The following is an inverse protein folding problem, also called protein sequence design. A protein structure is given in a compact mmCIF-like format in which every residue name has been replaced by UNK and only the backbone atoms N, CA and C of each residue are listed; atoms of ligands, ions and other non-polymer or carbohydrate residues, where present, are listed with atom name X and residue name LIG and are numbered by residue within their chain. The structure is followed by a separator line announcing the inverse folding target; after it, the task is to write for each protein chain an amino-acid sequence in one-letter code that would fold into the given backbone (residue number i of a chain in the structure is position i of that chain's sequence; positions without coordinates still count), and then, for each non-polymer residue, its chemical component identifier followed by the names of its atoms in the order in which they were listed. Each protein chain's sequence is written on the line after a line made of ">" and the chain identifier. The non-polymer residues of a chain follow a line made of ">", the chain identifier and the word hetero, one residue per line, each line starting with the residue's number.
data_IF_687277944273
#
_entry.id   IF_687277944273
#
_cell.length_a   1.000
_cell.length_b   1.000
_cell.length_c   1.000
_cell.angle_alpha   90.00
_cell.angle_beta   90.00
_cell.angle_gamma   90.00
#
_symmetry.space_group_name_H-M   'P 1'
#
loop_
_entity.id
_entity.type
_entity.pdbx_description
1 polymer ?
#
# COMPACT_ATOMS: atom_id res chain seq x y z
N UNK A 1 29.73 68.00 3.67
CA UNK A 1 29.77 66.64 2.88
C UNK A 1 28.70 65.22 3.67
N UNK A 2 27.43 65.17 3.85
CA UNK A 2 27.50 64.32 3.90
C UNK A 2 26.97 62.49 3.31
N UNK A 3 27.78 61.33 4.24
CA UNK A 3 27.95 60.55 3.83
C UNK A 3 26.52 59.49 4.24
N UNK A 4 25.46 58.94 3.38
CA UNK A 4 24.34 57.88 3.45
C UNK A 4 25.12 56.74 3.14
N UNK A 5 24.50 56.58 4.45
CA UNK A 5 25.24 54.64 4.28
C UNK A 5 24.07 54.10 4.30
N UNK A 6 23.99 53.50 3.10
CA UNK A 6 22.52 52.31 2.60
C UNK A 6 22.79 51.33 3.34
N UNK A 7 22.03 50.87 4.23
CA UNK A 7 21.73 49.76 4.85
C UNK A 7 20.98 48.63 4.23
N UNK A 8 21.84 47.78 3.98
CA UNK A 8 21.24 46.73 2.90
C UNK A 8 20.34 45.87 3.63
N UNK A 9 19.14 45.40 3.64
CA UNK A 9 18.20 44.12 4.30
C UNK A 9 18.48 42.99 3.78
N UNK A 10 18.79 42.14 4.36
CA UNK A 10 19.36 40.86 4.04
C UNK A 10 18.00 39.72 4.41
N UNK A 11 17.25 39.39 3.02
CA UNK A 11 15.91 38.63 3.43
C UNK A 11 16.26 37.56 3.74
N UNK A 12 15.95 36.98 5.24
CA UNK A 12 16.67 35.66 5.47
C UNK A 12 15.05 34.70 5.07
N UNK A 13 15.14 34.28 3.73
CA UNK A 13 13.88 33.10 3.35
C UNK A 13 14.21 32.20 4.31
N UNK A 14 13.18 31.50 5.34
CA UNK A 14 13.16 30.62 6.03
C UNK A 14 12.17 29.59 5.10
N UNK A 15 13.28 28.81 4.49
CA UNK A 15 12.54 27.70 3.84
C UNK A 15 12.31 26.80 4.62
N UNK A 16 10.37 26.33 4.72
CA UNK A 16 9.85 25.58 5.57
C UNK A 16 10.17 24.11 5.12
N UNK A 17 10.88 23.61 6.13
CA UNK A 17 11.14 22.01 5.49
C UNK A 17 9.10 21.43 6.25
N UNK A 18 8.78 21.21 5.01
CA UNK A 18 7.28 20.34 4.96
C UNK A 18 7.94 19.33 5.71
N UNK A 19 7.18 19.44 6.44
CA UNK A 19 7.11 17.83 7.71
C UNK A 19 6.64 16.66 6.34
N UNK A 20 7.40 15.91 6.46
CA UNK A 20 7.63 14.47 5.74
C UNK A 20 5.92 13.94 5.82
N UNK A 21 5.16 13.40 5.03
CA UNK A 21 4.02 12.47 5.48
C UNK A 21 3.93 11.15 6.21
N UNK A 22 3.19 11.57 7.30
CA UNK A 22 3.66 10.41 8.10
C UNK A 22 2.85 8.70 7.69
N UNK A 23 3.74 7.91 8.24
CA UNK A 23 2.82 6.52 7.30
C UNK A 23 1.46 6.21 7.76
N UNK A 24 0.69 5.79 6.66
CA UNK A 24 -0.55 5.84 7.19
C UNK A 24 -1.37 4.01 6.96
N UNK A 25 -1.94 3.62 8.08
CA UNK A 25 -2.93 2.15 7.95
C UNK A 25 -3.91 2.42 7.09
N UNK A 26 -3.69 1.54 6.18
CA UNK A 26 -5.34 1.37 5.39
C UNK A 26 -5.77 -0.21 5.91
N UNK A 27 -7.12 -0.89 5.57
CA UNK A 27 -7.39 -1.81 5.96
C UNK A 27 -8.04 -2.53 4.79
N UNK A 28 -7.82 -3.93 4.48
CA UNK A 28 -8.75 -4.85 3.73
C UNK A 28 -10.07 -6.00 3.98
N UNK A 29 -11.28 -6.12 3.77
CA UNK A 29 -11.89 -7.64 3.95
C UNK A 29 -11.80 -8.49 2.87
N UNK A 30 -10.94 -9.57 3.37
CA UNK A 30 -10.49 -10.44 1.94
C UNK A 30 -11.93 -11.62 2.19
N UNK A 31 -12.23 -11.64 0.63
CA UNK A 31 -13.17 -12.47 0.51
C UNK A 31 -12.67 -13.57 -0.78
N UNK A 32 -12.79 -15.12 -0.58
CA UNK A 32 -13.10 -15.73 -2.08
C UNK A 32 -14.03 -15.61 -2.79
N UNK A 33 -15.13 -14.94 -2.30
CA UNK A 33 -15.82 -14.66 -3.13
C UNK A 33 -15.69 -13.02 -4.36
N UNK A 34 -14.97 -12.55 -3.27
CA UNK A 34 -14.79 -11.35 -4.29
C UNK A 34 -13.80 -12.01 -5.29
N UNK A 35 -13.08 -12.88 -5.63
CA UNK A 35 -12.14 -12.88 -6.76
C UNK A 35 -13.45 -13.51 -7.90
N UNK A 36 -12.97 -12.52 -9.38
CA UNK A 36 -13.47 -12.62 -10.45
C UNK A 36 -13.76 -14.36 -10.98
N UNK A 37 -13.00 -15.04 -10.72
CA UNK A 37 -12.47 -16.75 -11.19
C UNK A 37 -13.15 -17.32 -9.99
N UNK A 38 -13.71 -16.93 -8.50
CA UNK A 38 -13.87 -17.64 -7.78
C UNK A 38 -12.72 -18.47 -7.03
N UNK A 39 -13.03 -17.53 -5.32
CA UNK A 39 -11.82 -18.06 -4.84
C UNK A 39 -11.92 -18.89 -3.77
N UNK A 40 -11.43 -18.67 -2.49
CA UNK A 40 -11.62 -19.35 -1.31
C UNK A 40 -11.19 -18.83 -0.04
N UNK A 41 -11.89 -18.94 0.98
CA UNK A 41 -12.04 -18.90 2.68
C UNK A 41 -11.92 -17.02 2.41
N UNK A 42 -11.64 -16.32 3.36
CA UNK A 42 -11.95 -14.76 3.96
C UNK A 42 -10.67 -14.69 4.82
N UNK A 43 -10.28 -13.19 4.89
CA UNK A 43 -9.99 -12.32 5.82
C UNK A 43 -9.50 -11.11 6.15
N UNK A 44 -8.49 -10.53 6.60
CA UNK A 44 -8.27 -9.58 6.89
C UNK A 44 -6.81 -8.83 6.70
N UNK A 45 -6.64 -7.82 5.80
CA UNK A 45 -5.02 -7.22 5.19
C UNK A 45 -5.04 -6.13 6.29
N UNK A 46 -4.22 -5.91 7.36
CA UNK A 46 -3.90 -4.29 7.69
C UNK A 46 -2.33 -3.68 7.06
N UNK A 47 -2.32 -2.95 5.94
CA UNK A 47 -1.50 -2.16 5.86
C UNK A 47 -0.85 -1.11 6.44
N UNK A 48 0.38 -0.79 6.38
CA UNK A 48 0.94 0.61 6.84
C UNK A 48 1.88 0.75 5.80
N UNK A 49 1.54 2.32 5.34
CA UNK A 49 2.57 2.67 4.20
C UNK A 49 2.29 3.94 4.34
N UNK A 50 4.30 3.91 4.04
CA UNK A 50 5.12 5.19 4.16
C UNK A 50 5.51 5.55 2.71
N UNK A 51 5.06 6.86 2.85
CA UNK A 51 5.51 7.48 1.01
C UNK A 51 6.79 8.02 1.41
N UNK A 52 7.22 8.41 2.42
CA UNK A 52 8.43 8.87 2.66
C UNK A 52 9.67 8.15 2.34
N UNK A 53 9.50 7.19 3.32
CA UNK A 53 10.46 5.88 3.01
C UNK A 53 10.53 4.93 1.86
N UNK A 54 9.15 4.99 1.23
CA UNK A 54 9.03 3.61 0.25
C UNK A 54 8.67 2.70 0.88
N UNK A 55 8.48 2.33 2.59
CA UNK A 55 8.19 1.44 3.00
C UNK A 55 6.61 1.04 3.35
N UNK A 56 6.30 -0.05 2.93
CA UNK A 56 5.02 -1.24 2.93
C UNK A 56 5.17 -2.21 3.76
N UNK A 57 4.71 -1.99 4.94
CA UNK A 57 4.04 -2.89 5.85
C UNK A 57 2.78 -3.99 5.55
N UNK A 58 2.37 -5.25 6.49
CA UNK A 58 1.45 -6.25 5.93
C UNK A 58 1.20 -6.69 7.21
N UNK A 59 0.86 -6.92 7.19
CA UNK A 59 -0.29 -8.17 8.21
C UNK A 59 -1.69 -8.72 7.67
N UNK A 60 -1.49 -9.78 7.23
CA UNK A 60 -2.56 -10.52 6.51
C UNK A 60 -3.10 -11.65 7.74
N UNK A 61 -4.43 -12.22 7.82
CA UNK A 61 -5.01 -12.88 8.57
C UNK A 61 -6.18 -13.79 8.05
N UNK A 62 -6.21 -15.17 7.74
CA UNK A 62 -6.32 -15.84 6.68
C UNK A 62 -7.62 -16.97 7.35
N UNK A 63 -8.50 -17.40 7.06
CA UNK A 63 -9.46 -18.42 7.44
C UNK A 63 -9.49 -19.10 6.39
N UNK A 64 -9.73 -20.91 6.17
CA UNK A 64 -10.09 -21.19 4.99
C UNK A 64 -9.42 -21.28 3.93
N UNK A 65 -8.29 -20.57 3.62
CA UNK A 65 -7.91 -19.86 2.53
C UNK A 65 -5.97 -20.96 2.52
N UNK A 66 -5.71 -21.66 3.58
CA UNK A 66 -4.57 -22.39 3.48
C UNK A 66 -3.17 -21.68 3.31
N UNK A 67 -2.21 -22.58 2.96
CA UNK A 67 -1.10 -21.88 2.59
C UNK A 67 -1.19 -21.00 1.14
N UNK A 68 -0.54 -19.42 1.39
CA UNK A 68 -0.67 -18.45 0.20
C UNK A 68 0.99 -19.19 -0.70
N UNK A 69 0.98 -18.77 -1.83
CA UNK A 69 2.10 -18.41 -2.70
C UNK A 69 2.78 -17.22 -2.80
N UNK A 70 1.69 -15.96 -2.59
CA UNK A 70 1.61 -14.61 -2.91
C UNK A 70 0.80 -13.86 -2.31
N UNK A 71 1.20 -12.72 -2.26
CA UNK A 71 0.30 -11.62 -1.72
C UNK A 71 0.85 -9.75 -2.69
N UNK A 72 -0.19 -9.42 -3.52
CA UNK A 72 0.20 -8.01 -3.83
C UNK A 72 -1.01 -7.63 -3.47
N UNK A 73 -0.59 -5.57 -3.96
CA UNK A 73 -1.67 -4.62 -3.84
C UNK A 73 -1.84 -4.82 -5.29
N UNK A 74 -2.63 -4.64 -6.23
CA UNK A 74 -3.61 -4.30 -7.29
C UNK A 74 -4.38 -3.22 -7.71
N UNK A 75 -3.77 -2.30 -8.39
CA UNK A 75 -5.08 -1.51 -9.03
C UNK A 75 -6.26 -2.10 -10.21
N UNK A 76 -7.24 -1.90 -9.31
CA UNK A 76 -8.69 -2.27 -9.78
C UNK A 76 -10.11 -1.97 -9.13
N UNK A 77 -11.11 -1.99 -9.91
CA UNK A 77 -12.32 -1.76 -9.08
C UNK A 77 -12.60 -3.02 -8.20
N UNK A 78 -13.83 -3.17 -7.41
CA UNK A 78 -14.30 -4.46 -6.79
C UNK A 78 -14.80 -5.22 -8.18
N UNK A 79 -14.29 -6.10 -8.39
CA UNK A 79 -14.43 -7.55 -9.42
C UNK A 79 -14.23 -7.43 -10.60
N UNK A 80 -13.18 -6.40 -10.33
CA UNK A 80 -12.26 -6.28 -12.07
C UNK A 80 -10.72 -6.96 -11.68
N UNK A 81 -10.18 -7.82 -12.35
CA UNK A 81 -8.79 -7.63 -12.60
C UNK A 81 -7.84 -7.18 -13.21
N UNK A 82 -6.87 -6.64 -12.04
CA UNK A 82 -6.25 -5.73 -12.40
C UNK A 82 -4.77 -5.82 -12.50
N UNK A 83 -3.49 -5.17 -12.94
CA UNK A 83 -2.25 -5.51 -12.75
C UNK A 83 -1.59 -5.05 -11.46
N UNK A 84 -0.66 -5.58 -10.80
CA UNK A 84 -0.18 -5.64 -9.35
C UNK A 84 1.11 -3.94 -9.20
N UNK A 85 0.51 -3.51 -8.30
CA UNK A 85 1.36 -2.63 -8.13
C UNK A 85 2.19 -2.45 -7.26
N UNK A 86 2.35 -3.61 -6.05
CA UNK A 86 3.32 -3.27 -4.54
C UNK A 86 3.24 -5.27 -4.80
N UNK A 87 4.06 -5.58 -4.83
CA UNK A 87 4.29 -7.44 -4.22
C UNK A 87 4.93 -7.11 -2.70
N UNK A 88 3.68 -7.69 -1.94
CA UNK A 88 4.10 -8.00 -0.73
C UNK A 88 4.96 -9.10 -0.15
N UNK A 89 4.65 -10.26 -0.64
CA UNK A 89 5.43 -11.55 -0.70
C UNK A 89 5.42 -12.47 -2.09
N UNK A 90 6.33 -13.08 -1.64
CA UNK A 90 6.48 -14.28 -3.06
C UNK A 90 7.03 -15.72 -2.57
N UNK A 91 7.26 -15.99 -1.14
CA UNK A 91 7.13 -17.02 -0.43
C UNK A 91 6.12 -17.55 0.37
N UNK A 92 5.87 -19.19 0.08
CA UNK A 92 4.72 -20.14 0.72
C UNK A 92 4.65 -19.62 2.53
N UNK A 93 3.49 -19.11 2.32
CA UNK A 93 3.00 -18.87 4.34
C UNK A 93 1.66 -19.04 4.53
N UNK A 94 1.50 -19.11 5.74
CA UNK A 94 -0.38 -19.39 6.56
C UNK A 94 -0.03 -18.27 6.96
N UNK A 95 0.81 -17.37 7.57
CA UNK A 95 0.74 -15.88 8.21
C UNK A 95 1.32 -14.84 7.80
N UNK A 96 1.04 -14.48 6.59
CA UNK A 96 1.66 -13.13 5.39
C UNK A 96 1.88 -12.25 6.69
N UNK A 97 3.34 -11.79 6.55
CA UNK A 97 3.22 -10.78 7.17
C UNK A 97 5.09 -10.62 7.45
N UNK A 98 5.23 -9.03 6.87
CA UNK A 98 6.24 -8.19 7.11
C UNK A 98 6.47 -6.83 6.55
N UNK A 99 7.50 -6.64 5.77
CA UNK A 99 7.64 -5.37 5.09
C UNK A 99 8.69 -5.23 3.79
N UNK A 100 7.74 -4.59 3.08
CA UNK A 100 8.74 -4.31 1.72
C UNK A 100 8.96 -2.86 1.78
N UNK A 101 11.01 -2.83 0.88
CA UNK A 101 11.34 -1.42 0.93
C UNK A 101 11.08 -0.85 -0.28
N UNK A 102 11.95 0.15 -0.42
CA UNK A 102 12.06 0.71 -1.69
C UNK A 102 10.89 0.76 -3.24
N UNK A 103 9.53 0.58 -2.53
CA UNK A 103 8.81 1.26 -3.50
C UNK A 103 7.90 2.64 -3.71
N UNK A 104 7.72 2.88 -4.90
CA UNK A 104 7.95 4.21 -5.50
C UNK A 104 7.18 4.72 -4.44
N UNK A 105 7.34 6.22 -4.59
CA UNK A 105 6.43 6.80 -3.39
C UNK A 105 5.54 7.30 -4.38
N UNK A 106 5.17 7.41 -5.59
CA UNK A 106 4.11 7.99 -6.28
C UNK A 106 3.04 7.01 -6.22
N UNK A 107 3.13 5.44 -6.17
CA UNK A 107 2.65 4.21 -6.55
C UNK A 107 1.86 4.25 -5.24
N UNK A 108 2.50 4.45 -3.93
CA UNK A 108 2.52 4.83 -2.34
C UNK A 108 1.05 5.70 -2.06
N UNK A 109 1.40 6.85 -2.67
CA UNK A 109 0.59 7.74 -2.49
C UNK A 109 -0.30 8.33 -3.41
N UNK A 110 -0.53 7.12 -4.61
CA UNK A 110 -1.81 7.06 -5.41
C UNK A 110 -2.50 6.15 -4.55
N UNK A 111 -2.44 5.51 -4.14
CA UNK A 111 -3.38 4.28 -3.20
C UNK A 111 -3.71 5.12 -1.73
N UNK A 112 -2.88 5.58 -1.11
CA UNK A 112 -3.29 6.96 -0.34
C UNK A 112 -4.16 7.30 -0.55
N UNK A 113 -4.39 8.11 -1.81
CA UNK A 113 -5.69 9.09 -1.78
C UNK A 113 -6.88 8.62 -2.47
N UNK A 114 -6.54 7.24 -3.04
CA UNK A 114 -8.10 6.14 -3.45
C UNK A 114 -7.74 5.14 -3.21
N UNK A 115 -7.63 4.51 -1.74
CA UNK A 115 -7.43 3.38 -1.68
C UNK A 115 -8.54 2.02 -1.85
N UNK A 116 -9.95 2.51 -2.22
CA UNK A 116 -10.89 2.09 -2.53
C UNK A 116 -10.86 1.78 -4.13
N UNK A 117 -9.88 2.30 -5.38
CA UNK A 117 -8.79 1.69 -6.35
C UNK A 117 -8.25 0.48 -6.19
N UNK A 118 -7.72 0.28 -5.10
CA UNK A 118 -6.72 -0.53 -5.44
C UNK A 118 -7.18 -1.61 -4.03
N UNK A 119 -6.65 -2.89 -4.26
CA UNK A 119 -7.43 -4.12 -3.39
C UNK A 119 -6.47 -4.84 -3.32
N UNK A 120 -5.89 -5.45 -1.95
CA UNK A 120 -5.05 -6.62 -1.81
C UNK A 120 -5.68 -8.16 -2.12
N UNK A 121 -4.89 -8.96 -2.61
CA UNK A 121 -4.86 -10.51 -3.23
C UNK A 121 -3.84 -11.58 -2.80
N UNK A 122 -4.56 -12.32 -2.35
CA UNK A 122 -3.65 -13.69 -1.90
C UNK A 122 -3.46 -14.46 -2.76
N UNK A 123 -2.82 -15.14 -3.23
CA UNK A 123 -2.76 -16.51 -4.05
C UNK A 123 -2.47 -17.48 -3.24
N UNK A 124 -2.66 -18.63 -3.96
CA UNK A 124 -2.61 -20.17 -3.78
C UNK A 124 -2.24 -20.79 -4.81
N UNK A 125 -1.00 -22.61 -4.36
CA UNK A 125 -1.20 -23.34 -5.54
C UNK A 125 -2.98 -23.89 -6.15
N UNK A 126 -3.81 -23.79 -5.08
CA UNK A 126 -5.04 -23.85 -5.89
C UNK A 126 -5.99 -22.85 -6.77
N UNK A 127 -5.24 -21.41 -6.66
CA UNK A 127 -6.08 -20.35 -6.86
C UNK A 127 -4.56 -19.42 -7.20
N UNK A 128 -4.04 -19.83 -8.29
CA UNK A 128 -2.96 -18.83 -8.76
C UNK A 128 -3.55 -17.37 -9.02
N UNK A 129 -4.65 -17.02 -9.61
CA UNK A 129 -4.89 -16.13 -10.22
C UNK A 129 -5.86 -15.06 -9.23
N UNK A 130 -6.05 -16.32 -7.90
CA UNK A 130 -6.37 -15.04 -6.31
C UNK A 130 -7.29 -16.08 -6.00
N UNK A 131 -6.63 -16.16 -4.52
CA UNK A 131 -8.14 -17.01 -3.59
C UNK A 131 -8.50 -16.39 -3.04
N UNK A 132 -8.44 -15.30 -2.41
CA UNK A 132 -9.18 -14.15 -1.88
C UNK A 132 -8.48 -12.73 -2.10
N UNK A 133 -9.85 -11.91 -1.91
CA UNK A 133 -9.22 -10.22 -2.41
C UNK A 133 -10.32 -9.37 -1.55
N UNK A 134 -9.56 -7.98 -1.20
CA UNK A 134 -10.66 -7.09 -1.23
C UNK A 134 -9.88 -5.48 -1.33
N UNK A 135 -10.84 -4.58 -1.62
CA UNK A 135 -10.86 -3.14 -1.47
C UNK A 135 -10.36 -2.58 -0.35
N UNK A 136 -9.14 -2.15 -0.82
CA UNK A 136 -8.38 -1.03 0.11
C UNK A 136 -9.41 -0.12 0.74
N UNK A 137 -9.39 0.02 2.03
CA UNK A 137 -9.90 1.66 2.57
C UNK A 137 -9.39 1.80 4.45
N UNK A 138 -9.83 3.32 4.59
CA UNK A 138 -9.04 3.65 5.87
C UNK A 138 -9.66 3.08 7.09
#
# INVERSE_FOLDING_TARGET
>A
MAVLASAAAVLTIAGGAGAAAAPTTLTASLSGEAEPEGGQGSGTARLTLDPATGRVCFNIRLRGVGTTAAGHIHRGAEGVAGPVVIALYGEPTRRPRGCVQDQPAAAIRQILRRPGRFYVNVHTAAHPDGAARGQLER
#
